data_IF_853466691124
#
_entry.id   IF_853466691124
#
_cell.length_a   1.000
_cell.length_b   1.000
_cell.length_c   1.000
_cell.angle_alpha   90.00
_cell.angle_beta   90.00
_cell.angle_gamma   90.00
#
_symmetry.space_group_name_H-M   'P 1'
#
loop_
_entity.id
_entity.type
_entity.pdbx_description
1 polymer ?
#
# COMPACT_ATOMS: atom_id res chain seq x y z
N UNK A 1 19.39 62.01 -9.01
CA UNK A 1 20.21 61.27 -8.38
C UNK A 1 21.34 60.68 -9.02
N UNK A 2 21.77 61.35 -9.57
CA UNK A 2 22.97 60.74 -10.30
C UNK A 2 24.77 60.09 -9.84
N UNK A 3 24.54 59.15 -10.20
CA UNK A 3 26.41 58.12 -10.04
C UNK A 3 25.91 57.25 -11.60
N UNK A 4 26.48 57.70 -12.95
CA UNK A 4 27.58 56.80 -13.44
C UNK A 4 27.77 56.13 -13.37
N UNK A 5 28.16 55.01 -14.68
CA UNK A 5 29.21 55.01 -15.94
C UNK A 5 30.27 54.16 -15.40
N UNK A 6 30.32 53.52 -15.91
CA UNK A 6 31.41 53.00 -16.36
C UNK A 6 31.45 51.14 -17.58
N UNK A 7 31.47 51.74 -18.87
CA UNK A 7 31.70 51.12 -19.90
C UNK A 7 33.07 50.76 -20.03
N UNK A 8 33.47 49.55 -20.31
CA UNK A 8 34.90 49.06 -20.55
C UNK A 8 34.89 48.64 -22.01
N UNK A 9 35.21 49.35 -23.02
CA UNK A 9 35.38 48.65 -24.10
C UNK A 9 36.75 47.94 -23.89
N UNK A 10 36.59 46.03 -24.63
CA UNK A 10 37.83 45.31 -25.25
C UNK A 10 37.11 45.14 -26.58
N UNK A 11 36.93 45.62 -27.73
CA UNK A 11 36.96 45.69 -29.00
C UNK A 11 38.44 45.70 -29.35
N UNK A 12 39.38 44.56 -28.99
CA UNK A 12 40.47 44.26 -30.36
C UNK A 12 39.93 42.73 -30.93
N UNK A 13 39.45 42.90 -31.81
CA UNK A 13 40.62 42.28 -33.19
C UNK A 13 41.93 41.41 -32.99
N UNK A 14 40.95 40.21 -33.84
CA UNK A 14 41.50 39.93 -34.65
C UNK A 14 40.73 38.21 -35.13
N UNK A 15 40.58 38.10 -36.17
CA UNK A 15 41.13 37.73 -37.65
C UNK A 15 41.61 36.84 -37.39
N UNK A 16 41.27 35.54 -37.01
CA UNK A 16 41.45 34.27 -37.11
C UNK A 16 41.24 33.35 -36.60
N UNK A 17 39.42 33.10 -36.94
CA UNK A 17 39.05 31.69 -36.45
C UNK A 17 38.47 31.32 -37.69
N UNK A 18 39.55 31.76 -39.05
CA UNK A 18 39.30 30.65 -39.89
C UNK A 18 40.92 29.64 -39.51
N UNK A 19 41.28 29.58 -38.47
CA UNK A 19 41.96 28.37 -38.40
C UNK A 19 41.40 26.85 -38.12
N UNK A 20 41.84 26.62 -39.61
CA UNK A 20 42.54 24.62 -39.39
C UNK A 20 41.06 23.68 -38.11
N UNK A 21 40.24 23.81 -39.42
CA UNK A 21 39.58 22.18 -39.66
C UNK A 21 41.17 21.61 -40.40
N UNK A 22 41.87 21.23 -39.40
CA UNK A 22 43.17 20.46 -39.55
C UNK A 22 42.79 19.63 -38.32
N UNK A 23 41.76 18.34 -39.63
CA UNK A 23 41.97 16.83 -39.61
C UNK A 23 42.60 16.85 -38.04
N UNK A 24 41.89 16.75 -37.34
CA UNK A 24 42.43 15.96 -35.99
C UNK A 24 41.77 14.53 -36.72
N UNK A 25 42.53 14.02 -37.43
CA UNK A 25 42.21 12.32 -37.70
C UNK A 25 43.62 11.80 -36.79
N UNK A 26 42.89 12.09 -35.42
CA UNK A 26 43.76 11.56 -34.03
C UNK A 26 43.01 10.83 -33.19
N UNK A 27 43.06 9.39 -33.40
CA UNK A 27 42.34 8.50 -32.54
C UNK A 27 40.62 8.25 -32.11
N UNK A 28 40.11 7.80 -33.12
CA UNK A 28 38.30 7.26 -32.54
C UNK A 28 39.19 6.66 -31.35
N UNK A 29 39.65 5.66 -31.45
CA UNK A 29 40.14 4.94 -30.44
C UNK A 29 40.12 5.11 -28.79
N UNK A 30 40.96 6.63 -28.66
CA UNK A 30 40.74 7.46 -27.60
C UNK A 30 39.22 8.02 -26.87
N UNK A 31 38.48 8.74 -27.67
CA UNK A 31 37.22 9.20 -26.94
C UNK A 31 36.42 7.90 -27.41
N UNK A 32 36.45 7.03 -27.90
CA UNK A 32 35.50 5.82 -27.36
C UNK A 32 35.56 4.86 -26.06
N UNK A 33 37.01 5.31 -25.63
CA UNK A 33 37.59 4.70 -24.30
C UNK A 33 36.84 5.20 -23.20
N UNK A 34 36.77 6.69 -23.01
CA UNK A 34 36.69 7.52 -22.11
C UNK A 34 35.17 7.68 -22.30
N UNK A 35 34.91 7.44 -23.32
CA UNK A 35 32.66 7.82 -23.38
C UNK A 35 32.36 6.32 -22.39
N UNK A 36 33.26 5.41 -22.78
CA UNK A 36 32.39 4.24 -21.81
C UNK A 36 32.64 4.13 -20.23
N UNK A 37 34.35 4.69 -19.93
CA UNK A 37 34.35 4.42 -18.68
C UNK A 37 33.43 5.78 -17.81
N UNK A 38 33.32 6.88 -18.84
CA UNK A 38 32.33 7.16 -18.21
C UNK A 38 30.34 6.37 -18.04
N UNK A 39 30.26 6.32 -19.35
CA UNK A 39 28.91 5.06 -19.40
C UNK A 39 29.22 3.90 -18.11
N UNK A 40 30.21 3.52 -17.13
CA UNK A 40 30.12 2.11 -16.78
C UNK A 40 29.95 2.91 -15.07
N UNK A 41 31.02 4.08 -15.12
CA UNK A 41 30.77 4.59 -13.92
C UNK A 41 29.26 5.54 -13.58
N UNK A 42 28.84 6.05 -14.30
CA UNK A 42 27.00 6.45 -14.43
C UNK A 42 26.86 5.01 -14.39
N UNK A 43 27.06 3.78 -15.06
CA UNK A 43 26.11 3.03 -14.75
C UNK A 43 26.78 2.32 -13.02
N UNK A 44 27.37 2.26 -12.84
CA UNK A 44 27.60 1.75 -11.02
C UNK A 44 27.86 2.47 -10.22
N UNK A 45 27.35 4.10 -10.42
CA UNK A 45 26.47 5.04 -9.80
C UNK A 45 25.32 5.15 -9.41
N UNK A 46 24.36 4.86 -10.81
CA UNK A 46 23.16 4.25 -10.65
C UNK A 46 22.62 3.31 -9.92
N UNK A 47 23.46 1.92 -9.94
CA UNK A 47 24.01 0.88 -9.18
C UNK A 47 24.20 0.77 -7.61
N UNK A 48 24.93 1.73 -7.67
CA UNK A 48 25.15 2.13 -6.00
C UNK A 48 24.22 2.96 -5.46
N UNK A 49 23.41 3.63 -6.06
CA UNK A 49 22.43 4.35 -5.33
C UNK A 49 21.23 3.95 -5.50
N UNK A 50 21.20 2.38 -5.41
CA UNK A 50 20.11 1.76 -5.18
C UNK A 50 20.02 1.34 -3.85
N UNK A 51 19.31 2.60 -3.23
CA UNK A 51 18.68 2.73 -1.75
C UNK A 51 18.02 1.06 -1.49
N UNK A 52 18.01 0.79 -0.10
CA UNK A 52 17.50 -0.16 0.15
C UNK A 52 16.10 0.18 -0.09
N UNK A 53 15.21 -0.61 -1.07
CA UNK A 53 13.82 -0.71 -1.08
C UNK A 53 13.05 -1.26 0.12
N UNK A 54 13.19 -0.27 1.17
CA UNK A 54 12.03 -0.63 2.41
C UNK A 54 10.16 -0.68 1.44
N UNK A 55 10.15 -1.99 1.27
CA UNK A 55 8.79 -2.03 0.97
C UNK A 55 8.02 -1.01 1.81
N UNK A 56 7.63 0.43 0.41
CA UNK A 56 6.33 1.07 1.04
C UNK A 56 5.60 0.43 1.68
N UNK A 57 4.95 1.23 2.72
CA UNK A 57 3.55 0.73 3.50
C UNK A 57 2.43 0.94 2.66
N UNK A 58 1.92 0.07 2.21
CA UNK A 58 0.15 0.63 1.77
C UNK A 58 -0.63 0.55 2.54
N UNK A 59 -1.49 1.45 3.27
CA UNK A 59 -2.72 1.43 4.11
C UNK A 59 -4.01 1.58 3.19
N UNK A 60 -4.92 1.47 3.70
CA UNK A 60 -6.18 1.55 3.19
C UNK A 60 -7.29 1.70 4.41
N UNK A 61 -7.41 2.72 4.32
CA UNK A 61 -8.58 3.77 5.84
C UNK A 61 -9.73 3.71 5.00
N UNK A 62 -10.75 3.31 5.84
CA UNK A 62 -12.28 3.44 5.67
C UNK A 62 -13.12 4.04 6.96
N UNK A 63 -13.74 4.37 6.29
CA UNK A 63 -15.29 4.67 7.42
C UNK A 63 -16.52 4.77 7.48
N UNK A 64 -17.55 4.63 8.31
CA UNK A 64 -19.07 4.17 7.99
C UNK A 64 -19.08 2.72 8.40
N UNK A 65 -17.99 2.37 9.23
CA UNK A 65 -17.89 0.46 9.60
C UNK A 65 -19.34 0.35 10.65
N UNK A 66 -20.09 -0.56 10.44
CA UNK A 66 -21.15 -1.16 10.88
C UNK A 66 -21.05 -2.32 10.95
N UNK A 67 -20.65 -3.17 12.55
CA UNK A 67 -20.48 -4.44 12.85
C UNK A 67 -22.13 -4.87 13.88
N UNK A 68 -22.12 -6.42 13.83
CA UNK A 68 -22.98 -6.88 14.61
C UNK A 68 -22.66 -8.36 15.35
N UNK A 69 -22.96 -8.03 16.71
CA UNK A 69 -22.74 -9.37 17.06
C UNK A 69 -23.76 -9.72 17.57
N UNK A 70 -24.20 -11.28 17.81
CA UNK A 70 -25.37 -11.61 18.10
C UNK A 70 -25.24 -12.55 19.48
N UNK A 71 -24.12 -13.34 19.55
CA UNK A 71 -23.79 -13.97 20.64
C UNK A 71 -24.19 -15.22 20.29
N UNK A 72 -25.61 -15.61 19.41
CA UNK A 72 -26.06 -17.33 19.28
C UNK A 72 -25.14 -18.09 18.21
N UNK A 73 -25.04 -16.96 17.44
CA UNK A 73 -23.67 -17.69 16.03
C UNK A 73 -22.30 -17.59 16.61
N UNK A 74 -22.04 -16.33 18.02
CA UNK A 74 -20.85 -16.36 18.07
C UNK A 74 -19.90 -15.94 17.07
N UNK A 75 -20.50 -15.18 16.39
CA UNK A 75 -19.83 -14.05 15.21
C UNK A 75 -20.04 -12.83 15.28
N UNK A 76 -18.88 -12.01 14.55
CA UNK A 76 -18.61 -10.58 14.39
C UNK A 76 -18.84 -10.30 13.16
N UNK A 77 -20.10 -10.12 12.53
CA UNK A 77 -19.99 -9.56 10.84
C UNK A 77 -20.28 -8.31 10.67
N UNK A 78 -20.36 -7.70 9.20
CA UNK A 78 -20.79 -6.71 9.02
C UNK A 78 -22.28 -6.37 8.97
N UNK A 79 -23.08 -5.23 8.89
CA UNK A 79 -24.87 -5.14 8.71
C UNK A 79 -25.87 -6.21 7.95
N UNK A 80 -24.67 -7.20 7.32
CA UNK A 80 -25.36 -8.58 6.56
C UNK A 80 -25.75 -9.62 7.07
N UNK A 81 -26.10 -10.36 6.23
CA UNK A 81 -26.68 -11.80 7.00
C UNK A 81 -25.29 -12.59 7.20
N UNK A 82 -25.51 -12.91 8.51
CA UNK A 82 -23.64 -13.91 8.91
C UNK A 82 -24.20 -15.20 7.96
N UNK A 83 -25.15 -16.04 7.86
CA UNK A 83 -24.69 -16.97 7.31
C UNK A 83 -24.10 -16.56 5.49
N UNK A 84 -24.12 -15.28 4.88
CA UNK A 84 -24.06 -15.30 3.89
C UNK A 84 -22.34 -14.49 3.61
N UNK A 85 -21.93 -14.16 4.96
CA UNK A 85 -20.43 -13.60 4.72
C UNK A 85 -19.72 -14.50 4.00
N UNK A 86 -18.82 -13.75 3.29
CA UNK A 86 -17.62 -13.77 2.61
C UNK A 86 -18.39 -14.38 1.06
N UNK A 87 -18.26 -13.14 0.09
CA UNK A 87 -18.30 -13.38 -1.25
C UNK A 87 -18.54 -11.81 -1.64
N UNK A 88 -18.27 -12.02 -3.45
CA UNK A 88 -18.76 -10.47 -4.23
C UNK A 88 -19.89 -10.40 -4.16
N UNK A 89 -20.88 -10.31 -3.34
CA UNK A 89 -22.46 -9.88 -3.23
C UNK A 89 -22.06 -8.59 -2.71
N UNK A 90 -22.23 -7.59 -3.09
CA UNK A 90 -22.35 -6.16 -1.99
C UNK A 90 -23.96 -5.78 -1.97
N UNK A 91 -24.91 -6.88 -2.26
CA UNK A 91 -26.36 -6.38 -1.65
C UNK A 91 -26.15 -7.07 -0.43
N UNK A 92 -24.79 -7.87 -0.06
CA UNK A 92 -25.17 -8.31 1.77
C UNK A 92 -24.02 -7.86 2.32
N UNK A 93 -23.38 -6.80 1.72
CA UNK A 93 -21.87 -6.13 2.93
C UNK A 93 -22.32 -5.24 3.02
N UNK A 94 -22.13 -4.44 4.31
CA UNK A 94 -22.05 -2.96 4.39
C UNK A 94 -21.81 -2.15 3.63
N UNK A 95 -22.63 -1.11 3.62
CA UNK A 95 -22.11 0.61 3.08
C UNK A 95 -21.22 1.10 3.35
N UNK A 96 -19.74 1.49 2.73
CA UNK A 96 -18.60 2.36 3.41
C UNK A 96 -18.63 3.78 2.75
N UNK A 97 -18.66 4.84 4.28
CA UNK A 97 -19.17 6.09 3.25
C UNK A 97 -17.53 6.76 2.80
N UNK A 98 -16.44 6.36 3.29
CA UNK A 98 -14.98 6.46 2.29
C UNK A 98 -14.17 5.33 2.74
N UNK A 99 -13.23 5.51 1.60
CA UNK A 99 -12.04 4.83 1.44
C UNK A 99 -11.25 5.55 1.11
N UNK A 100 -9.39 5.60 1.87
CA UNK A 100 -8.57 5.97 1.78
C UNK A 100 -7.72 5.24 1.72
N UNK A 101 -6.80 5.84 0.78
CA UNK A 101 -5.46 4.74 0.15
C UNK A 101 -4.09 5.38 0.04
N UNK A 102 -3.45 5.43 0.96
CA UNK A 102 -2.26 5.85 1.08
C UNK A 102 -0.85 4.95 1.03
N UNK A 103 0.22 5.78 0.65
CA UNK A 103 0.98 4.96 0.33
C UNK A 103 2.87 5.91 1.29
N UNK A 104 3.14 4.99 2.19
CA UNK A 104 3.93 5.68 3.25
C UNK A 104 3.57 6.86 4.06
N UNK A 105 2.22 6.74 4.58
CA UNK A 105 0.92 7.88 4.85
C UNK A 105 0.76 9.19 3.73
N UNK A 106 1.13 8.39 2.64
CA UNK A 106 1.01 9.69 1.64
C UNK A 106 -0.65 9.08 0.94
N UNK A 107 -1.17 10.20 0.79
CA UNK A 107 -2.71 9.98 0.08
C UNK A 107 -2.71 10.03 -1.45
N UNK A 108 -2.82 8.77 -1.79
CA UNK A 108 -2.73 8.28 -3.56
C UNK A 108 -4.08 8.54 -4.21
N UNK A 109 -5.42 8.64 -3.03
CA UNK A 109 -6.53 8.34 -3.94
C UNK A 109 -7.39 8.15 -3.02
N UNK A 110 -9.26 8.65 -3.18
CA UNK A 110 -10.04 7.77 -2.43
C UNK A 110 -11.19 7.36 -3.17
N UNK A 111 -12.11 6.97 -2.56
CA UNK A 111 -12.96 6.48 -3.01
C UNK A 111 -14.57 6.92 -1.81
N UNK A 112 -15.95 7.40 -2.38
CA UNK A 112 -16.97 7.92 -1.87
C UNK A 112 -17.79 7.07 -2.11
N UNK A 113 -17.91 5.87 -3.13
CA UNK A 113 -19.23 5.62 -3.92
C UNK A 113 -19.06 4.11 -4.17
N UNK A 114 -20.00 3.12 -4.06
CA UNK A 114 -19.90 1.88 -4.31
C UNK A 114 -19.20 1.02 -3.42
N UNK A 115 -18.75 1.21 -2.62
CA UNK A 115 -17.71 0.72 -1.41
C UNK A 115 -18.38 0.06 -0.53
N UNK A 116 -17.94 -1.15 -0.08
CA UNK A 116 -18.58 -2.35 0.65
C UNK A 116 -17.71 -2.67 1.66
N UNK A 117 -17.81 -3.36 2.81
CA UNK A 117 -17.51 -4.39 3.64
C UNK A 117 -18.05 -5.44 3.77
N UNK A 118 -17.29 -6.68 3.45
CA UNK A 118 -17.96 -7.52 4.07
C UNK A 118 -17.12 -8.71 4.91
N UNK A 119 -17.52 -8.38 6.12
CA UNK A 119 -16.48 -8.98 6.88
C UNK A 119 -17.16 -10.49 7.87
N UNK A 120 -16.57 -11.52 8.03
CA UNK A 120 -16.79 -12.80 9.09
C UNK A 120 -15.81 -12.65 10.03
N UNK A 121 -15.83 -12.53 11.53
CA UNK A 121 -15.16 -13.08 12.55
C UNK A 121 -15.74 -14.66 13.03
N UNK A 122 -15.32 -15.33 12.81
CA UNK A 122 -16.04 -16.84 13.97
C UNK A 122 -15.79 -17.06 15.13
N UNK A 123 -16.37 -17.56 16.38
CA UNK A 123 -15.92 -17.94 17.40
C UNK A 123 -15.53 -16.88 18.39
N UNK A 124 -16.28 -15.63 18.17
CA UNK A 124 -16.24 -14.97 19.21
C UNK A 124 -16.98 -15.13 20.87
N UNK A 125 -16.17 -15.96 21.68
CA UNK A 125 -16.97 -16.78 22.62
C UNK A 125 -16.77 -16.08 23.81
N UNK A 126 -17.77 -15.43 24.64
CA UNK A 126 -17.19 -15.24 25.81
C UNK A 126 -16.70 -13.95 26.46
N UNK A 127 -17.07 -12.52 25.64
CA UNK A 127 -17.00 -11.60 25.44
C UNK A 127 -17.06 -10.59 26.84
N UNK A 128 -16.09 -10.56 27.70
CA UNK A 128 -16.35 -10.51 29.19
C UNK A 128 -17.09 -8.75 29.02
N UNK A 129 -18.12 -9.08 30.05
CA UNK A 129 -19.15 -7.39 30.17
C UNK A 129 -18.19 -6.32 30.87
N UNK A 130 -17.20 -6.83 31.60
CA UNK A 130 -16.44 -6.17 32.85
C UNK A 130 -15.28 -5.45 31.82
N UNK A 131 -15.23 -5.82 30.38
CA UNK A 131 -14.12 -5.57 30.09
C UNK A 131 -12.88 -6.46 29.64
N UNK A 132 -12.06 -6.35 28.77
CA UNK A 132 -11.29 -7.68 28.59
C UNK A 132 -11.28 -7.93 26.66
N UNK A 133 -10.19 -8.50 26.44
CA UNK A 133 -9.84 -9.50 25.31
C UNK A 133 -10.05 -10.89 25.05
N UNK A 134 -10.97 -11.17 24.01
CA UNK A 134 -10.81 -12.77 23.85
C UNK A 134 -9.95 -12.57 22.49
N UNK A 135 -9.21 -13.88 22.01
CA UNK A 135 -8.50 -14.54 21.00
C UNK A 135 -9.26 -15.56 19.97
N UNK A 136 -9.68 -15.63 19.17
CA UNK A 136 -10.09 -16.60 18.15
C UNK A 136 -8.79 -17.64 18.16
N UNK A 137 -9.66 -18.57 17.86
CA UNK A 137 -8.64 -19.55 17.69
C UNK A 137 -7.95 -19.64 16.03
N UNK A 138 -8.81 -18.94 15.49
CA UNK A 138 -8.85 -19.03 13.68
C UNK A 138 -9.17 -20.34 12.64
N UNK A 139 -10.07 -20.70 13.16
CA UNK A 139 -10.68 -22.08 12.94
C UNK A 139 -12.01 -22.61 12.81
N UNK A 140 -12.85 -21.92 12.24
CA UNK A 140 -12.38 -21.70 11.07
C UNK A 140 -11.95 -20.10 10.70
N UNK A 141 -11.39 -19.70 9.25
CA UNK A 141 -11.03 -18.83 9.52
C UNK A 141 -12.25 -17.71 8.50
N UNK A 142 -11.25 -16.57 9.51
CA UNK A 142 -12.68 -15.31 9.44
C UNK A 142 -11.90 -15.14 7.94
N UNK A 143 -13.36 -13.94 7.33
CA UNK A 143 -13.08 -13.59 5.79
C UNK A 143 -13.29 -11.98 6.13
N UNK A 144 -12.48 -11.24 5.09
CA UNK A 144 -12.63 -9.84 4.66
C UNK A 144 -12.55 -9.19 3.43
N UNK A 145 -13.61 -8.89 2.96
CA UNK A 145 -13.70 -8.41 1.34
C UNK A 145 -13.76 -6.76 1.76
N UNK A 146 -13.52 -5.99 1.27
CA UNK A 146 -13.62 -4.51 0.69
C UNK A 146 -13.57 -4.78 -0.59
N UNK A 147 -15.42 -4.53 -1.21
CA UNK A 147 -15.60 -4.34 -2.56
C UNK A 147 -15.92 -3.30 -2.71
N UNK A 148 -15.50 -2.76 -4.24
CA UNK A 148 -15.24 -1.57 -4.65
C UNK A 148 -15.75 -2.26 -6.18
N UNK A 149 -15.40 -0.98 -7.51
CA UNK A 149 -16.05 -0.89 -8.95
C UNK A 149 -14.81 -2.13 -9.02
N UNK A 150 -15.02 -3.22 -9.81
CA UNK A 150 -14.17 -4.06 -10.39
C UNK A 150 -13.94 -5.21 -9.58
N UNK A 151 -12.49 -5.53 -8.96
CA UNK A 151 -12.57 -6.64 -8.21
C UNK A 151 -12.20 -6.23 -6.73
N UNK A 152 -12.62 -6.13 -6.19
CA UNK A 152 -11.70 -5.43 -4.47
C UNK A 152 -10.63 -6.36 -3.80
N UNK A 153 -10.49 -6.07 -2.68
CA UNK A 153 -9.35 -7.05 -1.85
C UNK A 153 -10.13 -7.85 -1.19
N UNK A 154 -9.75 -9.19 -1.31
CA UNK A 154 -10.52 -10.57 -0.18
C UNK A 154 -8.93 -11.16 0.31
N UNK A 155 -9.78 -11.47 1.65
CA UNK A 155 -8.30 -11.35 2.95
C UNK A 155 -8.94 -12.59 3.62
N UNK A 156 -8.44 -13.42 3.57
CA UNK A 156 -8.56 -14.47 4.85
C UNK A 156 -7.97 -14.00 6.31
N UNK A 157 -8.60 -14.07 7.19
CA UNK A 157 -8.56 -13.99 8.43
C UNK A 157 -8.14 -15.14 9.15
N UNK A 158 -7.29 -15.17 9.89
CA UNK A 158 -6.61 -16.26 11.11
C UNK A 158 -7.24 -15.52 12.18
N UNK A 159 -6.54 -15.98 13.23
CA UNK A 159 -6.71 -15.35 14.48
C UNK A 159 -7.01 -13.96 15.30
N UNK A 160 -8.01 -13.70 15.49
CA UNK A 160 -8.64 -11.93 15.44
C UNK A 160 -8.34 -12.41 17.31
N UNK A 161 -7.94 -10.86 18.02
CA UNK A 161 -7.84 -10.25 19.08
C UNK A 161 -9.41 -9.44 19.26
N UNK A 162 -10.25 -9.86 19.78
CA UNK A 162 -11.91 -8.82 20.03
C UNK A 162 -11.40 -7.96 21.52
N UNK A 163 -11.41 -6.99 21.62
CA UNK A 163 -11.57 -6.38 22.87
C UNK A 163 -12.77 -5.84 22.94
N UNK A 164 -13.54 -5.61 24.30
CA UNK A 164 -14.27 -5.10 24.56
C UNK A 164 -14.00 -3.60 26.15
N UNK A 165 -14.40 -2.35 25.87
CA UNK A 165 -14.05 -1.48 26.81
C UNK A 165 -15.23 -0.47 27.11
N UNK A 166 -15.88 -1.42 28.35
CA UNK A 166 -17.30 -0.35 29.36
C UNK A 166 -16.78 0.77 29.53
N UNK A 167 -15.93 0.85 29.85
CA UNK A 167 -15.47 2.31 30.49
C UNK A 167 -15.32 3.76 29.59
N UNK A 168 -15.81 3.27 28.58
CA UNK A 168 -15.93 4.22 27.62
C UNK A 168 -16.97 4.84 26.90
N UNK A 169 -18.07 4.67 27.84
CA UNK A 169 -19.65 4.82 27.41
C UNK A 169 -20.12 3.16 26.60
N UNK A 170 -19.17 2.30 26.80
CA UNK A 170 -19.64 1.00 25.67
C UNK A 170 -18.81 1.39 24.23
N UNK A 171 -17.48 2.21 24.30
CA UNK A 171 -16.43 1.86 23.10
C UNK A 171 -15.98 0.53 23.12
N UNK A 172 -16.11 0.11 22.03
CA UNK A 172 -15.50 -1.30 21.22
C UNK A 172 -14.44 -1.32 20.55
N UNK A 173 -13.09 -0.87 20.83
CA UNK A 173 -11.59 -1.18 20.28
C UNK A 173 -11.25 -2.40 20.05
N UNK A 174 -11.63 -2.54 18.46
CA UNK A 174 -11.45 -3.94 17.76
C UNK A 174 -10.00 -3.87 16.98
N UNK A 175 -8.99 -4.13 17.89
CA UNK A 175 -7.15 -4.33 17.58
C UNK A 175 -7.81 -5.63 16.86
N UNK A 176 -7.29 -6.26 15.11
CA UNK A 176 -7.22 -7.46 14.80
C UNK A 176 -4.93 -7.10 15.71
N UNK A 177 -4.87 -7.56 16.05
CA UNK A 177 -3.68 -7.52 16.73
C UNK A 177 -2.99 -8.84 16.49
N UNK A 178 -3.06 -9.60 15.55
CA UNK A 178 -2.61 -10.93 15.05
C UNK A 178 -2.86 -11.89 13.96
N UNK A 179 -3.72 -11.83 13.45
CA UNK A 179 -4.08 -12.52 11.77
C UNK A 179 -3.26 -12.25 11.27
N UNK A 180 -1.83 -12.66 10.43
CA UNK A 180 -1.74 -12.29 9.39
C UNK A 180 -2.45 -13.08 8.22
N UNK A 181 -3.46 -12.09 8.02
CA UNK A 181 -4.28 -12.52 6.83
C UNK A 181 -3.66 -12.34 5.61
N UNK A 182 -4.05 -13.91 4.73
CA UNK A 182 -3.37 -14.38 3.23
C UNK A 182 -4.67 -13.59 2.99
N UNK A 183 -3.78 -12.69 1.48
CA UNK A 183 -4.55 -12.15 0.44
C UNK A 183 -5.21 -13.69 -0.52
N UNK A 184 -6.31 -13.76 -0.99
CA UNK A 184 -7.84 -14.80 -1.66
C UNK A 184 -7.51 -14.16 -2.92
N UNK A 185 -7.45 -12.88 -3.15
CA UNK A 185 -8.04 -12.20 -4.24
C UNK A 185 -8.01 -10.45 -3.75
N UNK A 186 -6.94 -9.66 -4.74
CA UNK A 186 -6.92 -8.14 -5.05
C UNK A 186 -6.96 -7.76 -6.52
N UNK A 187 -7.60 -6.73 -6.41
CA UNK A 187 -7.69 -5.22 -8.01
C UNK A 187 -8.03 -3.96 -7.38
N UNK A 188 -6.73 -3.30 -6.61
CA UNK A 188 -7.08 -1.79 -5.77
C UNK A 188 -7.37 -1.12 -7.08
N UNK A 189 -7.67 0.17 -6.66
CA UNK A 189 -7.50 1.47 -7.47
C UNK A 189 -5.97 1.42 -7.50
N UNK A 190 -5.91 2.78 -8.45
CA UNK A 190 -4.88 3.36 -8.62
C UNK A 190 -3.08 2.58 -9.09
N UNK A 191 -3.37 1.15 -9.65
CA UNK A 191 -2.53 0.42 -9.68
C UNK A 191 -1.56 -0.09 -8.37
N UNK A 192 -2.92 -0.03 -7.26
CA UNK A 192 -1.93 -1.04 -6.11
C UNK A 192 -1.87 -2.21 -5.78
N UNK A 193 -1.15 -2.44 -5.26
CA UNK A 193 -0.82 -4.00 -5.13
C UNK A 193 -0.55 -3.83 -3.51
N UNK A 194 -1.15 -4.48 -2.74
CA UNK A 194 -1.25 -5.21 -1.32
C UNK A 194 -0.28 -6.29 -1.19
N UNK A 195 1.04 -6.41 0.09
CA UNK A 195 1.85 -7.38 0.14
C UNK A 195 1.65 -8.04 1.44
N UNK A 196 1.59 -9.81 1.21
CA UNK A 196 1.89 -9.80 2.67
C UNK A 196 2.99 -10.09 3.76
N UNK A 197 2.67 -9.49 5.03
CA UNK A 197 1.79 -9.80 5.71
C UNK A 197 0.73 -8.96 5.85
N UNK A 198 -0.59 -8.95 5.63
CA UNK A 198 -1.87 -8.34 6.13
C UNK A 198 -1.99 -7.99 7.12
N UNK A 199 -2.14 -6.92 7.85
CA UNK A 199 -2.93 -6.57 9.31
C UNK A 199 -4.16 -5.71 8.81
N UNK A 200 -5.05 -5.66 9.92
CA UNK A 200 -6.25 -5.64 9.37
C UNK A 200 -6.89 -4.52 10.97
N UNK A 201 -7.24 -3.49 11.13
CA UNK A 201 -7.93 -3.15 12.62
C UNK A 201 -9.54 -2.28 12.12
N UNK A 202 -10.11 -2.50 13.48
CA UNK A 202 -10.99 -1.81 13.23
C UNK A 202 -11.57 -1.16 14.99
N UNK A 203 -12.14 0.17 14.58
CA UNK A 203 -12.13 1.68 16.06
C UNK A 203 -14.07 1.67 15.67
N UNK A 204 -14.89 0.37 16.84
CA UNK A 204 -15.91 1.21 16.67
C UNK A 204 -16.96 1.65 17.73
N UNK A 205 -17.96 2.40 17.92
CA UNK A 205 -18.61 2.46 19.34
C UNK A 205 -19.87 1.43 19.39
N UNK A 206 -20.30 0.96 20.56
CA UNK A 206 -21.48 -0.07 20.60
C UNK A 206 -22.75 0.78 20.60
N UNK A 207 -23.82 1.30 19.43
CA UNK A 207 -24.67 1.65 19.12
C UNK A 207 -25.73 1.99 20.55
N UNK A 208 -26.32 3.32 20.79
CA UNK A 208 -26.72 3.31 22.11
C UNK A 208 -28.02 2.46 22.36
N UNK A 209 -28.03 1.58 22.87
CA UNK A 209 -29.48 0.77 23.37
C UNK A 209 -29.16 -0.75 22.76
N UNK A 210 -27.77 -1.16 22.17
CA UNK A 210 -28.22 -2.35 21.33
C UNK A 210 -27.08 -3.39 21.99
N UNK A 211 -26.81 -3.01 22.98
CA UNK A 211 -25.85 -3.79 23.78
C UNK A 211 -26.88 -5.01 24.96
N UNK A 212 -26.56 -6.52 24.51
CA UNK A 212 -27.41 -7.08 25.74
C UNK A 212 -26.13 -7.80 26.05
N UNK A 213 -26.78 -8.49 27.39
CA UNK A 213 -26.05 -9.04 27.89
C UNK A 213 -26.18 -10.43 29.25
N UNK A 214 -25.65 -11.50 29.48
CA UNK A 214 -26.19 -11.95 30.59
C UNK A 214 -26.41 -11.62 31.87
N UNK A 215 -25.31 -10.39 32.26
CA UNK A 215 -24.74 -10.40 33.38
C UNK A 215 -23.29 -10.53 33.67
N UNK A 216 -22.99 -11.54 32.76
CA UNK A 216 -21.35 -11.61 32.81
C UNK A 216 -20.61 -11.91 32.00
N UNK A 217 -21.43 -11.95 30.51
CA UNK A 217 -20.86 -11.60 29.01
C UNK A 217 -21.21 -11.07 28.17
N UNK A 218 -21.15 -10.14 27.30
CA UNK A 218 -21.78 -9.32 26.44
C UNK A 218 -22.66 -10.74 25.28
N UNK A 219 -23.72 -10.17 25.04
CA UNK A 219 -24.43 -11.39 23.94
C UNK A 219 -25.07 -10.43 22.79
N UNK A 220 -25.17 -10.15 23.08
CA UNK A 220 -25.17 -8.89 21.75
C UNK A 220 -24.88 -7.69 21.39
N UNK A 221 -24.12 -6.93 19.96
CA UNK A 221 -24.41 -5.43 20.35
C UNK A 221 -24.14 -5.44 18.87
N UNK A 222 -24.76 -3.73 17.87
CA UNK A 222 -24.23 -3.34 17.29
C UNK A 222 -23.73 -1.90 17.37
N UNK A 223 -22.46 -1.59 16.53
CA UNK A 223 -21.21 -1.04 16.55
C UNK A 223 -21.17 0.09 15.20
N UNK A 224 -20.19 1.08 15.30
CA UNK A 224 -20.05 1.97 14.22
C UNK A 224 -18.37 2.26 14.75
N UNK A 225 -18.08 2.77 13.17
CA UNK A 225 -16.84 3.37 13.31
C UNK A 225 -16.00 3.17 12.18
N UNK A 226 -14.59 3.03 12.06
CA UNK A 226 -13.65 2.78 11.01
C UNK A 226 -12.98 1.72 10.93
N UNK A 227 -12.31 1.68 9.88
CA UNK A 227 -11.19 0.28 9.99
C UNK A 227 -9.91 0.60 8.99
N UNK A 228 -8.83 -0.40 9.22
CA UNK A 228 -7.55 0.10 8.18
C UNK A 228 -7.32 -1.45 7.87
N UNK A 229 -6.56 -1.11 6.56
CA UNK A 229 -6.21 -2.43 5.88
C UNK A 229 -4.55 -2.07 6.06
N UNK A 230 -3.87 -2.65 6.13
CA UNK A 230 -2.13 -2.18 5.79
C UNK A 230 -1.23 -3.75 5.95
N UNK A 231 -0.52 -3.20 4.83
CA UNK A 231 0.51 -4.21 4.32
C UNK A 231 1.47 -3.69 3.45
N UNK A 232 2.79 -4.48 2.56
CA UNK A 232 3.70 -4.29 2.32
C UNK A 232 2.82 -3.81 0.71
N UNK A 233 3.55 -2.55 0.21
CA UNK A 233 3.31 -2.05 -1.09
C UNK A 233 4.51 -3.14 -2.19
N UNK A 234 4.23 -3.34 -3.02
CA UNK A 234 4.45 -4.19 -4.04
C UNK A 234 4.97 -3.31 -5.49
N UNK A 235 5.83 -2.97 -5.58
CA UNK A 235 6.22 -2.19 -6.55
C UNK A 235 5.74 -2.74 -7.95
N UNK A 236 5.17 -1.76 -9.10
CA UNK A 236 5.09 -2.45 -10.15
C UNK A 236 5.94 -2.93 -10.92
N UNK A 237 5.88 -4.35 -11.67
CA UNK A 237 6.68 -5.12 -12.75
C UNK A 237 7.51 -3.87 -13.32
N UNK A 238 6.69 -2.89 -13.87
CA UNK A 238 7.16 -2.51 -14.62
C UNK A 238 9.25 -1.58 -14.06
N UNK A 239 9.03 -1.49 -13.05
CA UNK A 239 10.28 -1.10 -12.18
C UNK A 239 11.22 -1.80 -12.42
N UNK A 240 11.09 -2.97 -12.58
CA UNK A 240 11.87 -4.89 -12.91
C UNK A 240 12.19 -4.72 -14.42
N UNK A 241 11.52 -4.57 -15.03
CA UNK A 241 11.45 -4.70 -16.27
C UNK A 241 11.99 -3.33 -17.00
N UNK A 242 12.66 -2.18 -16.72
CA UNK A 242 12.85 -1.03 -16.69
C UNK A 242 14.59 -1.47 -16.08
N UNK A 243 14.62 -1.58 -15.04
CA UNK A 243 16.15 -2.03 -14.85
C UNK A 243 16.31 -3.41 -15.74
N UNK A 244 16.02 -4.06 -16.27
CA UNK A 244 16.23 -5.17 -16.77
C UNK A 244 16.71 -4.71 -18.59
N UNK A 245 15.78 -4.03 -18.72
CA UNK A 245 16.20 -3.28 -20.10
C UNK A 245 17.05 -2.15 -19.69
N UNK A 246 17.27 -1.36 -18.81
CA UNK A 246 18.82 -0.90 -18.51
C UNK A 246 19.98 -1.99 -18.59
N UNK A 247 19.83 -3.18 -17.79
CA UNK A 247 20.82 -4.26 -17.76
C UNK A 247 21.18 -4.66 -19.12
N UNK A 248 19.99 -4.97 -20.13
CA UNK A 248 20.38 -5.60 -21.18
C UNK A 248 21.23 -4.74 -22.42
N UNK A 249 20.41 -3.67 -22.54
CA UNK A 249 21.58 -2.31 -22.96
C UNK A 249 22.92 -2.04 -22.37
N UNK A 250 23.26 -2.39 -21.77
CA UNK A 250 24.58 -2.65 -21.03
C UNK A 250 25.30 -3.52 -21.46
N UNK A 251 24.86 -5.17 -21.23
CA UNK A 251 25.15 -5.95 -21.90
C UNK A 251 25.83 -6.05 -23.23
N UNK A 252 24.93 -5.22 -24.21
CA UNK A 252 25.04 -4.90 -25.44
C UNK A 252 26.09 -4.60 -25.87
N UNK A 253 26.25 -3.10 -25.10
CA UNK A 253 27.39 -1.99 -25.02
C UNK A 253 28.66 -3.01 -24.92
N UNK A 254 29.06 -3.68 -24.53
CA UNK A 254 30.15 -4.55 -24.41
C UNK A 254 30.64 -5.49 -24.72
N UNK A 255 29.69 -6.24 -25.36
CA UNK A 255 29.55 -7.44 -26.46
C UNK A 255 30.40 -7.04 -27.54
N UNK A 256 30.08 -5.70 -28.08
CA UNK A 256 30.00 -4.96 -29.81
C UNK A 256 31.67 -4.91 -29.89
N UNK A 257 32.50 -5.01 -28.58
CA UNK A 257 33.70 -4.75 -28.33
C UNK A 257 35.10 -5.76 -28.58
N UNK A 258 34.40 -6.85 -28.27
CA UNK A 258 35.10 -8.05 -28.63
C UNK A 258 35.11 -8.47 -30.05
N UNK A 259 34.46 -7.90 -30.83
CA UNK A 259 34.17 -8.68 -32.30
C UNK A 259 35.40 -8.06 -32.84
N UNK A 260 36.05 -6.82 -32.71
CA UNK A 260 36.85 -5.56 -33.57
C UNK A 260 37.96 -5.92 -32.89
N UNK A 261 38.36 -6.78 -32.46
CA UNK A 261 40.09 -7.39 -32.02
C UNK A 261 40.55 -8.72 -33.44
N UNK A 262 39.93 -9.03 -33.99
CA UNK A 262 40.16 -10.19 -34.89
C UNK A 262 40.53 -9.66 -36.14
#
# INVERSE_FOLDING_TARGET
MNIACKSLDLYYSFLGLTLMVRTYVFAPAAYLRVATHLALVTALLVAANVSPVFAASLEIQFTGVDLQYDGVSETIYDDGDPALAGGTDTSKADDLLSMDFLVDGSGVGSLSSDIYLDLLIPEVVGLPLAGGSIITDGSPSGTLELLMPGIGLSVSLGKAEVAFFPALGGSLNFAFGGAVASISGQSLPFGLVLGDPVSVSFSTQVVAGTLVHDGTYVTAFDSRGTGEVQGAAIPEPTSLALAGLALSVLSTATRSRSSRRQ
#
